data_IF_932095087191
#
_entry.id   IF_932095087191
#
_cell.length_a   1.000
_cell.length_b   1.000
_cell.length_c   1.000
_cell.angle_alpha   90.00
_cell.angle_beta   90.00
_cell.angle_gamma   90.00
#
_symmetry.space_group_name_H-M   'P 1'
#
loop_
_entity.id
_entity.type
_entity.pdbx_description
1 polymer ?
#
# COMPACT_ATOMS: atom_id res chain seq x y z
N UNK A 1 4.78 26.40 -13.24
CA UNK A 1 3.29 25.57 -13.04
C UNK A 1 3.44 24.26 -14.03
N UNK A 2 3.58 23.20 -12.85
CA UNK A 2 4.11 21.79 -13.80
C UNK A 2 3.05 21.15 -13.48
N UNK A 3 2.08 20.74 -15.09
CA UNK A 3 0.69 20.14 -14.79
C UNK A 3 1.27 18.78 -15.21
N UNK A 4 0.43 18.20 -14.63
CA UNK A 4 0.74 16.48 -14.52
C UNK A 4 1.75 16.02 -15.30
N UNK A 5 2.82 15.67 -14.54
CA UNK A 5 3.51 14.65 -14.53
C UNK A 5 2.96 13.72 -14.29
N UNK A 6 3.21 12.14 -14.91
CA UNK A 6 3.04 10.90 -14.61
C UNK A 6 3.02 10.30 -13.35
N UNK A 7 2.45 10.30 -12.57
CA UNK A 7 1.96 9.98 -10.99
C UNK A 7 2.56 8.64 -10.91
N UNK A 8 2.93 7.58 -12.22
CA UNK A 8 3.51 6.44 -11.84
C UNK A 8 4.82 6.95 -11.99
N UNK A 9 5.16 7.10 -12.89
CA UNK A 9 6.93 7.82 -13.27
C UNK A 9 7.29 8.90 -11.80
N UNK A 10 6.26 9.40 -11.07
CA UNK A 10 6.66 9.85 -9.99
C UNK A 10 7.06 8.80 -9.03
N UNK A 11 6.52 8.12 -8.89
CA UNK A 11 6.53 7.43 -7.53
C UNK A 11 7.35 6.13 -8.35
N UNK A 12 7.75 5.76 -9.20
CA UNK A 12 8.82 4.86 -10.00
C UNK A 12 9.83 5.13 -9.22
N UNK A 13 10.45 6.72 -9.16
CA UNK A 13 11.40 7.45 -8.65
C UNK A 13 12.07 6.70 -7.46
N UNK A 14 10.61 6.67 -6.22
CA UNK A 14 11.16 6.01 -4.91
C UNK A 14 11.19 4.99 -4.87
N UNK A 15 10.46 3.27 -6.08
CA UNK A 15 10.85 2.28 -5.83
C UNK A 15 11.46 1.64 -6.09
N UNK A 16 12.99 1.98 -6.71
CA UNK A 16 14.05 1.68 -7.30
C UNK A 16 15.06 1.08 -6.05
N UNK A 17 14.92 1.61 -5.19
CA UNK A 17 15.40 0.58 -3.45
C UNK A 17 14.03 0.58 -2.20
N UNK A 18 14.11 -0.21 -2.46
CA UNK A 18 13.23 -0.29 -1.11
C UNK A 18 13.97 -0.24 0.38
N UNK A 19 13.46 1.05 0.89
CA UNK A 19 13.59 1.22 2.09
C UNK A 19 12.49 0.37 2.84
N UNK A 20 13.47 -0.10 3.97
CA UNK A 20 12.51 -0.75 5.01
C UNK A 20 12.26 0.20 6.36
N UNK A 21 11.39 -0.21 7.45
CA UNK A 21 11.13 0.31 8.37
C UNK A 21 9.69 1.04 8.19
N UNK A 22 9.29 1.18 9.22
CA UNK A 22 7.50 2.07 9.17
C UNK A 22 7.71 3.63 9.54
N UNK A 23 8.99 3.91 9.69
CA UNK A 23 8.98 5.41 10.82
C UNK A 23 8.21 6.34 9.15
N UNK A 24 8.43 6.17 8.40
CA UNK A 24 8.25 7.05 7.32
C UNK A 24 6.93 7.08 7.20
N UNK A 25 6.29 5.75 7.00
CA UNK A 25 5.02 5.85 6.67
C UNK A 25 3.94 6.04 7.66
N UNK A 26 4.37 5.78 8.99
CA UNK A 26 3.94 6.30 10.02
C UNK A 26 3.81 7.49 10.55
N UNK A 27 5.07 8.35 10.28
CA UNK A 27 4.79 9.65 10.27
C UNK A 27 3.79 10.33 9.04
N UNK A 28 3.78 10.01 8.03
CA UNK A 28 2.93 10.34 7.05
C UNK A 28 0.90 9.51 7.22
N UNK A 29 0.96 8.68 7.99
CA UNK A 29 0.08 8.23 8.53
C UNK A 29 -0.89 9.22 9.50
N UNK A 30 0.40 9.33 10.99
CA UNK A 30 -0.33 10.72 11.75
C UNK A 30 -0.44 12.07 11.53
N UNK A 31 -0.05 11.97 9.81
CA UNK A 31 -0.24 13.47 9.52
C UNK A 31 -1.97 13.93 8.87
N UNK A 32 -2.18 12.71 8.53
CA UNK A 32 -3.62 11.97 8.01
C UNK A 32 -4.81 11.64 8.41
N UNK A 33 -4.50 11.77 10.18
CA UNK A 33 -5.11 10.94 11.13
C UNK A 33 -5.11 9.65 11.37
N UNK A 34 -3.88 9.04 11.20
CA UNK A 34 -4.28 8.04 11.68
C UNK A 34 -5.17 6.63 10.79
N UNK A 35 -5.29 6.69 9.62
CA UNK A 35 -6.58 6.07 9.05
C UNK A 35 -6.81 4.42 8.72
N UNK A 36 -5.75 3.86 9.05
CA UNK A 36 -5.57 2.75 9.54
C UNK A 36 -6.04 1.83 10.68
N UNK A 37 -6.35 2.99 11.71
CA UNK A 37 -7.04 2.25 12.73
C UNK A 37 -8.37 2.42 12.09
N UNK A 38 -9.06 3.30 11.14
CA UNK A 38 -10.70 3.19 10.68
C UNK A 38 -10.76 1.56 9.74
N UNK A 39 -9.73 1.23 9.28
CA UNK A 39 -9.92 -0.07 8.42
C UNK A 39 -10.33 -1.25 8.99
N UNK A 40 -11.15 -2.30 8.60
CA UNK A 40 -11.05 -4.12 8.75
C UNK A 40 -10.47 -4.04 7.60
N UNK A 41 -8.85 -4.82 7.64
CA UNK A 41 -8.24 -5.19 7.11
C UNK A 41 -8.24 -6.61 7.01
N UNK A 42 -7.54 -7.50 6.11
CA UNK A 42 -7.26 -9.04 6.18
C UNK A 42 -5.28 -8.31 6.03
N UNK A 43 -4.67 -8.73 6.55
CA UNK A 43 -3.03 -8.69 6.22
C UNK A 43 -2.64 -10.07 6.04
N UNK A 44 -2.21 -10.20 4.23
CA UNK A 44 -1.53 -11.33 3.53
C UNK A 44 0.02 -11.14 3.83
N UNK A 45 0.73 -12.19 4.22
CA UNK A 45 2.16 -11.85 4.25
C UNK A 45 2.64 -13.39 3.72
N UNK A 46 3.49 -13.82 3.01
CA UNK A 46 4.72 -14.78 2.49
C UNK A 46 5.44 -14.69 1.35
N UNK A 47 6.30 -15.59 0.90
CA UNK A 47 7.27 -15.68 -0.28
C UNK A 47 6.36 -15.73 -1.77
N UNK A 48 5.43 -16.62 -1.05
CA UNK A 48 4.53 -16.73 -2.51
C UNK A 48 2.78 -17.03 -2.31
N UNK A 49 2.18 -16.87 -3.60
CA UNK A 49 0.54 -17.43 -2.96
C UNK A 49 0.09 -15.96 -2.65
N UNK A 50 0.60 -14.89 -2.27
CA UNK A 50 -0.10 -13.65 -1.64
C UNK A 50 -1.23 -13.50 -2.68
N UNK A 51 -1.38 -12.92 -3.73
CA UNK A 51 -1.45 -12.28 -4.70
C UNK A 51 -3.21 -13.08 -4.97
N UNK A 52 -2.64 -14.68 -5.21
CA UNK A 52 -3.60 -15.67 -5.78
C UNK A 52 -4.66 -15.72 -4.51
N UNK A 53 -4.38 -15.65 -3.37
CA UNK A 53 -5.40 -15.85 -2.32
C UNK A 53 -5.99 -14.65 -1.93
N UNK A 54 -5.33 -13.17 -2.01
CA UNK A 54 -6.27 -12.42 -1.92
C UNK A 54 -7.72 -12.42 -3.06
N UNK A 55 -6.82 -12.68 -3.92
CA UNK A 55 -7.82 -12.99 -5.22
C UNK A 55 -8.96 -13.46 -5.15
N UNK A 56 -8.80 -14.92 -3.86
CA UNK A 56 -9.50 -15.89 -3.36
C UNK A 56 -10.36 -15.51 -2.54
N UNK A 57 -10.27 -14.75 -1.32
CA UNK A 57 -10.25 -14.16 -0.27
C UNK A 57 -11.37 -12.88 -1.26
N UNK A 58 -11.01 -11.89 -2.23
CA UNK A 58 -12.29 -10.76 -2.94
C UNK A 58 -13.25 -12.16 -3.63
N UNK A 59 -12.78 -12.93 -4.08
CA UNK A 59 -13.93 -13.86 -5.06
C UNK A 59 -15.03 -14.31 -3.68
N UNK A 60 -14.59 -14.57 -2.69
CA UNK A 60 -15.51 -15.14 -1.45
C UNK A 60 -16.46 -13.88 -0.52
N UNK A 61 -15.55 -13.10 -0.62
CA UNK A 61 -15.90 -12.35 0.50
C UNK A 61 -15.98 -10.88 0.28
N UNK A 62 -15.96 -10.21 -1.39
CA UNK A 62 -15.76 -9.17 -2.33
C UNK A 62 -17.17 -9.00 -2.32
N UNK A 63 -18.44 -9.73 -1.93
CA UNK A 63 -20.16 -9.39 -1.97
C UNK A 63 -20.62 -9.15 -0.52
#
# INVERSE_FOLDING_TARGET
MRTTMDFAAYLGEFQRFPRLGLERMLALARLLGDPQDGLRVVHVAGTNGKGSLCAYLDAVLGE
#
